data_IF_720485772084
#
_entry.id   IF_720485772084
#
_cell.length_a   1.000
_cell.length_b   1.000
_cell.length_c   1.000
_cell.angle_alpha   90.00
_cell.angle_beta   90.00
_cell.angle_gamma   90.00
#
_symmetry.space_group_name_H-M   'P 1'
#
loop_
_entity.id
_entity.type
_entity.pdbx_description
1 polymer ?
#
# COMPACT_ATOMS: atom_id res chain seq x y z
N UNK A 1 -16.47 10.47 -13.98
CA UNK A 1 -16.09 11.30 -14.76
C UNK A 1 -17.27 10.89 -16.15
N UNK A 2 -17.39 11.37 -16.84
CA UNK A 2 -18.74 11.84 -17.58
C UNK A 2 -18.06 11.86 -19.24
N UNK A 3 -18.76 11.60 -20.12
CA UNK A 3 -18.51 11.77 -21.54
C UNK A 3 -19.63 11.64 -22.50
N UNK A 4 -19.70 12.40 -23.43
CA UNK A 4 -21.06 12.23 -24.51
C UNK A 4 -20.55 11.68 -25.84
N UNK A 5 -21.50 10.79 -26.04
CA UNK A 5 -20.72 9.36 -27.04
C UNK A 5 -22.66 9.70 -28.42
N UNK A 6 -22.37 9.52 -29.32
CA UNK A 6 -23.70 9.61 -29.91
C UNK A 6 -24.98 10.20 -29.34
N UNK A 7 -24.93 11.59 -28.66
CA UNK A 7 -25.68 12.12 -27.98
C UNK A 7 -26.29 11.50 -26.42
N UNK A 8 -25.69 10.74 -26.11
CA UNK A 8 -26.14 10.06 -24.76
C UNK A 8 -24.35 10.68 -24.06
N UNK A 9 -25.26 10.47 -22.86
CA UNK A 9 -24.26 11.03 -21.70
C UNK A 9 -24.08 9.58 -20.42
N UNK A 10 -22.53 9.48 -21.29
CA UNK A 10 -21.77 8.06 -20.15
C UNK A 10 -21.49 8.34 -18.60
N UNK A 11 -21.91 7.73 -17.69
CA UNK A 11 -20.33 7.83 -16.50
C UNK A 11 -20.16 6.49 -16.50
N UNK A 12 -18.78 7.00 -15.95
CA UNK A 12 -17.60 5.91 -15.59
C UNK A 12 -16.61 6.11 -14.55
N UNK A 13 -16.03 4.98 -13.97
CA UNK A 13 -15.26 5.45 -12.75
C UNK A 13 -13.81 6.10 -13.46
N UNK A 14 -13.33 6.81 -13.08
CA UNK A 14 -11.27 7.54 -13.48
C UNK A 14 -10.46 6.04 -13.27
N UNK A 15 -9.63 6.45 -13.89
CA UNK A 15 -8.36 5.34 -13.88
C UNK A 15 -7.07 6.05 -14.10
N UNK A 16 -6.29 5.88 -13.35
CA UNK A 16 -5.07 6.13 -13.26
C UNK A 16 -3.57 5.42 -14.22
N UNK A 17 -2.80 5.89 -15.26
CA UNK A 17 -1.87 5.29 -15.49
C UNK A 17 -0.77 6.61 -14.99
N UNK A 18 0.74 5.97 -14.59
CA UNK A 18 1.43 7.13 -13.89
C UNK A 18 3.25 6.31 -14.20
N UNK A 19 4.03 7.03 -14.34
CA UNK A 19 5.07 6.99 -14.78
C UNK A 19 6.15 6.36 -13.02
N UNK A 20 5.19 6.82 -11.81
CA UNK A 20 5.73 6.57 -10.89
C UNK A 20 4.98 5.15 -9.81
N UNK A 21 5.95 4.51 -9.27
CA UNK A 21 5.55 3.35 -8.09
C UNK A 21 4.72 4.25 -7.35
N UNK A 22 4.52 5.59 -6.95
CA UNK A 22 3.38 5.78 -6.01
C UNK A 22 2.47 6.20 -6.35
N UNK A 23 2.03 6.07 -8.27
CA UNK A 23 0.88 5.68 -8.83
C UNK A 23 -0.02 4.82 -8.30
N UNK A 24 -0.09 3.51 -7.42
CA UNK A 24 -0.89 2.83 -7.05
C UNK A 24 -1.71 3.04 -5.56
N UNK A 25 -1.10 4.24 -4.63
CA UNK A 25 -1.67 5.06 -4.05
C UNK A 25 -3.24 5.40 -3.92
N UNK A 26 -3.31 5.30 -5.83
CA UNK A 26 -4.74 5.83 -5.82
C UNK A 26 -5.97 5.04 -5.39
N UNK A 27 -5.71 3.75 -5.60
CA UNK A 27 -6.28 2.64 -5.32
C UNK A 27 -7.07 2.45 -4.13
N UNK A 28 -6.22 3.21 -2.93
CA UNK A 28 -6.81 3.37 -2.04
C UNK A 28 -8.09 4.09 -1.61
N UNK A 29 -8.75 5.15 -2.72
CA UNK A 29 -9.80 5.66 -2.98
C UNK A 29 -10.45 5.10 -3.62
N UNK A 30 -10.43 3.86 -3.99
CA UNK A 30 -11.28 2.99 -5.19
C UNK A 30 -11.22 3.78 -6.86
N UNK A 31 -9.91 4.41 -6.99
CA UNK A 31 -9.39 4.51 -8.10
C UNK A 31 -8.54 3.61 -9.19
N UNK A 32 -9.18 2.73 -9.29
CA UNK A 32 -7.88 1.71 -10.36
C UNK A 32 -6.98 2.75 -10.88
N UNK A 33 -5.49 2.24 -10.30
CA UNK A 33 -4.08 3.09 -10.80
C UNK A 33 -2.99 1.82 -10.82
N UNK A 34 -2.21 2.23 -11.76
CA UNK A 34 -0.70 1.49 -12.04
C UNK A 34 0.40 2.28 -12.28
N UNK A 35 1.38 1.59 -11.90
CA UNK A 35 2.50 2.49 -12.17
C UNK A 35 3.16 1.85 -13.46
N UNK A 36 4.10 2.37 -14.35
CA UNK A 36 4.18 1.90 -15.78
C UNK A 36 5.60 2.56 -16.12
N UNK A 37 6.00 1.96 -17.24
CA UNK A 37 7.54 2.67 -17.36
C UNK A 37 7.01 3.77 -18.25
N UNK A 38 8.25 4.69 -18.77
CA UNK A 38 8.51 5.69 -19.13
C UNK A 38 7.56 5.56 -20.53
N UNK A 39 8.34 4.95 -21.20
CA UNK A 39 7.86 4.48 -22.54
C UNK A 39 6.18 4.58 -22.83
N UNK A 40 5.96 3.70 -21.82
CA UNK A 40 4.19 3.12 -21.66
C UNK A 40 3.32 4.46 -21.52
N UNK A 41 3.96 5.16 -20.59
CA UNK A 41 3.08 6.27 -20.36
C UNK A 41 3.33 7.75 -21.34
N UNK A 42 4.55 8.10 -22.17
CA UNK A 42 4.63 8.25 -23.25
C UNK A 42 3.78 7.63 -23.98
N UNK A 43 3.58 6.81 -24.37
CA UNK A 43 2.43 6.11 -25.48
C UNK A 43 0.69 6.60 -24.83
N UNK A 44 0.59 6.22 -23.87
CA UNK A 44 -0.75 6.95 -23.12
C UNK A 44 -0.80 8.42 -23.40
N UNK A 45 0.16 9.13 -23.27
CA UNK A 45 -0.55 10.55 -23.12
C UNK A 45 -0.41 11.17 -24.80
N UNK A 46 0.25 10.10 -25.59
CA UNK A 46 0.15 10.29 -27.00
C UNK A 46 -1.49 9.43 -27.86
N UNK A 47 -2.04 9.14 -26.69
CA UNK A 47 -3.08 8.20 -26.94
C UNK A 47 -3.20 7.06 -27.67
N UNK A 48 -2.20 6.07 -27.26
CA UNK A 48 -2.10 4.84 -27.72
C UNK A 48 -2.66 4.14 -26.86
N UNK A 49 -3.03 3.06 -27.19
CA UNK A 49 -3.86 1.94 -26.40
C UNK A 49 -3.14 1.51 -25.58
N UNK A 50 -2.78 1.40 -24.11
CA UNK A 50 -2.58 0.21 -23.77
C UNK A 50 -3.21 -0.99 -23.36
N UNK A 51 -2.11 -2.71 -23.71
CA UNK A 51 -2.77 -3.73 -23.48
C UNK A 51 -2.53 -4.35 -22.47
N UNK A 52 -4.00 -4.63 -21.51
CA UNK A 52 -3.41 -5.76 -20.38
C UNK A 52 -3.85 -6.64 -20.56
N UNK A 53 -3.33 -7.72 -20.23
CA UNK A 53 -4.04 -9.37 -20.62
C UNK A 53 -5.15 -9.17 -18.94
N UNK A 54 -6.26 -9.60 -18.83
CA UNK A 54 -7.27 -10.13 -18.03
C UNK A 54 -6.81 -10.26 -16.67
N UNK A 55 -6.41 -9.68 -15.76
CA UNK A 55 -5.53 -10.42 -14.04
C UNK A 55 -6.55 -11.14 -13.49
N UNK A 56 -5.67 -11.98 -13.03
CA UNK A 56 -6.11 -12.70 -11.53
C UNK A 56 -6.30 -11.68 -10.73
N UNK A 57 -7.32 -12.05 -9.67
CA UNK A 57 -7.74 -11.06 -8.64
C UNK A 57 -7.65 -12.20 -7.04
N UNK A 58 -6.40 -11.69 -6.54
CA UNK A 58 -6.48 -12.36 -5.53
C UNK A 58 -7.29 -11.65 -3.91
N UNK A 59 -8.17 -11.65 -3.94
CA UNK A 59 -9.15 -11.24 -2.35
C UNK A 59 -7.92 -11.45 -1.24
N UNK A 60 -7.92 -10.09 -0.64
CA UNK A 60 -7.33 -10.20 0.65
C UNK A 60 -8.03 -9.69 1.85
N UNK A 61 -8.62 -10.29 2.54
CA UNK A 61 -9.55 -10.48 3.35
C UNK A 61 -8.94 -9.92 5.02
N UNK A 62 -9.61 -8.78 5.21
CA UNK A 62 -8.70 -8.08 6.92
C UNK A 62 -10.42 -8.48 7.75
N UNK A 63 -10.19 -8.94 9.06
CA UNK A 63 -10.48 -8.85 10.11
C UNK A 63 -10.54 -8.35 11.02
N UNK A 64 -11.11 -8.16 12.18
CA UNK A 64 -11.27 -7.67 13.71
C UNK A 64 -9.99 -6.10 13.30
N UNK A 65 -10.03 -5.62 14.18
CA UNK A 65 -9.11 -4.62 14.38
C UNK A 65 -7.74 -4.20 15.01
N UNK A 66 -6.68 -3.39 15.14
CA UNK A 66 -5.63 -3.16 14.93
C UNK A 66 -5.56 -3.01 16.85
N UNK A 67 -4.67 -3.83 17.35
CA UNK A 67 -4.36 -3.86 18.52
C UNK A 67 -3.62 -1.83 18.71
N UNK A 68 -3.99 -1.62 19.97
CA UNK A 68 -3.44 -0.06 20.57
C UNK A 68 -1.84 -0.91 20.59
N UNK A 69 -1.12 0.78 20.09
CA UNK A 69 0.50 0.53 19.98
C UNK A 69 1.26 -0.17 18.77
N UNK A 70 -0.24 -0.49 17.89
CA UNK A 70 0.24 -0.86 16.38
C UNK A 70 -0.27 0.07 15.30
N UNK A 71 0.44 0.48 14.28
CA UNK A 71 0.82 1.22 13.53
C UNK A 71 0.24 0.98 12.12
N UNK A 72 -0.30 1.86 11.05
CA UNK A 72 -0.44 1.13 9.84
C UNK A 72 1.04 0.82 8.91
N UNK A 73 2.12 1.34 9.29
CA UNK A 73 3.53 0.69 9.28
C UNK A 73 3.74 -0.89 9.67
N UNK A 74 3.14 -1.04 10.90
CA UNK A 74 3.31 -2.32 11.51
C UNK A 74 2.09 -3.44 10.29
N UNK A 75 0.66 -2.94 9.79
CA UNK A 75 0.00 -3.30 9.34
C UNK A 75 0.54 -3.86 7.94
N UNK A 76 0.75 -3.05 6.90
CA UNK A 76 1.59 -2.69 5.78
C UNK A 76 2.45 -3.55 5.64
N UNK A 77 3.52 -3.77 6.34
CA UNK A 77 4.75 -4.68 6.46
C UNK A 77 4.18 -6.21 6.37
N UNK A 78 3.08 -6.65 7.50
CA UNK A 78 2.59 -7.86 7.21
C UNK A 78 1.73 -8.26 6.22
N UNK A 79 0.92 -6.98 5.55
CA UNK A 79 0.33 -7.28 4.51
C UNK A 79 1.58 -7.80 3.14
N UNK A 80 2.64 -7.23 3.04
CA UNK A 80 3.30 -7.42 1.87
C UNK A 80 3.89 -8.48 2.36
N UNK A 81 4.63 -9.24 3.52
CA UNK A 81 4.86 -10.31 3.72
C UNK A 81 4.08 -11.56 3.10
N UNK A 82 2.43 -11.42 3.84
CA UNK A 82 1.69 -12.84 3.23
C UNK A 82 1.50 -12.46 2.06
N UNK A 83 1.45 -11.68 1.42
CA UNK A 83 1.02 -11.14 -0.26
C UNK A 83 2.47 -11.98 -1.17
N UNK A 84 3.64 -11.22 -0.70
CA UNK A 84 4.83 -12.04 -0.68
C UNK A 84 4.64 -13.40 -1.51
N UNK A 85 4.92 -14.08 0.02
CA UNK A 85 4.20 -16.07 0.41
C UNK A 85 3.45 -16.15 -0.85
N UNK A 86 2.48 -15.42 -0.74
CA UNK A 86 1.25 -16.47 -1.43
C UNK A 86 1.46 -16.01 -3.40
N UNK A 87 2.68 -15.05 -3.46
CA UNK A 87 3.22 -15.25 -4.99
C UNK A 87 2.01 -14.13 -5.67
N UNK A 88 1.92 -12.65 -5.74
CA UNK A 88 1.15 -12.33 -6.32
C UNK A 88 0.97 -11.32 -7.61
N UNK A 89 2.53 -11.84 -8.41
CA UNK A 89 3.14 -10.83 -9.47
C UNK A 89 2.64 -10.96 -10.34
N UNK A 90 1.87 -10.15 -10.93
CA UNK A 90 1.06 -10.03 -12.30
C UNK A 90 -0.32 -9.99 -11.85
N UNK A 91 -0.73 -10.05 -10.70
CA UNK A 91 -2.08 -10.14 -10.61
C UNK A 91 -2.54 -8.99 -9.86
N UNK A 92 -3.98 -8.96 -9.56
CA UNK A 92 -4.24 -7.83 -8.80
C UNK A 92 -4.89 -8.72 -7.24
N UNK A 93 -4.42 -7.73 -6.63
CA UNK A 93 -4.85 -7.78 -5.13
C UNK A 93 -6.14 -6.81 -5.12
N UNK A 94 -7.49 -7.24 -4.43
CA UNK A 94 -8.81 -6.45 -4.07
C UNK A 94 -8.70 -6.69 -2.63
N UNK A 95 -9.17 -5.76 -1.52
CA UNK A 95 -9.40 -5.69 -0.36
C UNK A 95 -10.39 -5.73 0.40
N UNK A 96 -10.77 -6.52 0.94
CA UNK A 96 -12.40 -7.01 1.15
C UNK A 96 -12.43 -7.42 3.05
N UNK A 97 -13.87 -7.34 3.64
CA UNK A 97 -14.23 -7.73 4.72
C UNK A 97 -14.09 -6.62 5.64
N UNK A 98 -15.14 -7.34 6.90
CA UNK A 98 -15.32 -6.58 8.15
C UNK A 98 -14.37 -5.24 9.22
N UNK A 99 -12.87 -6.24 8.61
CA UNK A 99 -12.09 -5.14 8.99
C UNK A 99 -11.72 -3.80 8.53
N UNK A 100 -12.07 -3.58 7.00
CA UNK A 100 -11.88 -2.22 6.10
C UNK A 100 -12.65 -1.64 6.60
N UNK A 101 -13.49 -1.41 7.43
CA UNK A 101 -14.06 0.04 8.19
C UNK A 101 -13.72 0.18 9.66
N UNK A 102 -12.40 -0.43 10.03
CA UNK A 102 -11.52 0.12 11.09
C UNK A 102 -9.99 0.56 10.09
N UNK A 103 -9.75 0.78 8.78
CA UNK A 103 -9.18 1.59 8.30
C UNK A 103 -9.23 3.23 8.06
N UNK A 104 -8.40 3.73 7.91
CA UNK A 104 -8.51 5.33 7.45
C UNK A 104 -8.06 5.47 6.17
N UNK A 105 -8.65 6.02 5.45
CA UNK A 105 -7.98 6.31 3.63
C UNK A 105 -6.80 6.55 3.58
N UNK A 106 -6.07 6.81 4.89
CA UNK A 106 -4.38 6.96 4.64
C UNK A 106 -4.14 5.60 4.88
N UNK A 107 -4.77 5.21 5.85
CA UNK A 107 -3.99 3.66 5.71
C UNK A 107 -4.29 2.98 4.35
N UNK A 108 -5.04 2.64 4.11
CA UNK A 108 -5.62 1.77 2.96
C UNK A 108 -4.63 2.70 1.88
N UNK A 109 -4.20 3.96 1.71
CA UNK A 109 -3.28 4.66 0.73
C UNK A 109 -2.20 3.89 0.93
N UNK A 110 -1.46 3.29 2.05
CA UNK A 110 -0.48 3.31 2.51
C UNK A 110 -0.32 1.91 2.02
N UNK A 111 -1.36 0.95 2.13
CA UNK A 111 -1.30 -0.36 1.79
C UNK A 111 -1.21 -0.57 0.16
N UNK A 112 -2.07 0.33 -0.55
CA UNK A 112 -2.03 0.59 -2.09
C UNK A 112 -0.81 0.84 -2.66
N UNK A 113 -0.46 1.77 -2.09
CA UNK A 113 0.96 2.53 -2.50
C UNK A 113 2.40 0.83 -2.44
N UNK A 114 2.55 0.38 -2.02
CA UNK A 114 3.14 -0.31 -1.11
C UNK A 114 2.81 -2.07 -2.13
N UNK A 115 2.45 -1.81 -3.27
CA UNK A 115 1.96 -2.69 -4.56
C UNK A 115 2.83 -2.87 -4.95
N UNK A 116 3.77 -2.45 -5.48
CA UNK A 116 5.32 -2.80 -5.98
C UNK A 116 5.88 -4.09 -4.61
N UNK A 117 5.86 -3.32 -3.73
CA UNK A 117 6.91 -3.67 -2.95
C UNK A 117 6.43 -5.64 -2.56
N UNK A 118 4.86 -5.82 -2.63
CA UNK A 118 4.18 -7.08 -2.05
C UNK A 118 3.85 -7.37 -3.82
N UNK A 119 4.31 -6.87 -5.14
CA UNK A 119 4.57 -7.92 -6.51
C UNK A 119 3.26 -7.72 -6.94
N UNK A 120 2.27 -7.03 -6.59
CA UNK A 120 0.89 -6.80 -7.40
C UNK A 120 1.10 -5.69 -7.91
N UNK A 121 0.04 -6.14 -9.34
CA UNK A 121 0.24 -4.65 -10.11
C UNK A 121 -0.66 -3.60 -9.63
N UNK A 122 -1.09 -3.97 -8.81
CA UNK A 122 -2.47 -2.78 -8.09
C UNK A 122 -2.93 -3.74 -6.69
N UNK A 123 -3.29 -3.14 -5.58
CA UNK A 123 -4.08 -3.60 -4.43
C UNK A 123 -4.83 -2.50 -4.14
N UNK A 124 -6.08 -2.96 -4.33
CA UNK A 124 -7.39 -2.19 -4.87
C UNK A 124 -8.33 -2.07 -3.85
N UNK A 125 -8.73 -0.97 -3.54
CA UNK A 125 -10.28 -0.61 -2.32
C UNK A 125 -10.96 -0.32 -2.77
N UNK A 126 -12.26 -1.34 -2.35
CA UNK A 126 -13.49 -0.94 -2.80
C UNK A 126 -14.09 0.64 -2.41
N UNK A 127 -15.24 1.05 -3.23
CA UNK A 127 -15.93 2.43 -2.60
C UNK A 127 -16.46 1.99 -1.40
N UNK A 128 -16.73 2.93 -0.23
CA UNK A 128 -17.49 2.83 1.10
C UNK A 128 -17.57 4.12 1.44
N UNK A 129 -17.98 4.63 2.68
CA UNK A 129 -18.97 5.31 3.62
C UNK A 129 -16.86 6.18 3.62
N UNK A 130 -15.99 5.31 3.88
CA UNK A 130 -14.73 5.93 4.46
C UNK A 130 -14.35 6.88 3.05
N UNK A 131 -14.43 6.14 2.18
CA UNK A 131 -14.46 6.98 0.65
C UNK A 131 -15.18 8.16 0.56
N UNK A 132 -16.34 8.07 0.91
CA UNK A 132 -17.48 9.22 0.91
C UNK A 132 -16.88 10.11 1.76
N UNK A 133 -16.38 10.02 3.28
CA UNK A 133 -16.09 10.85 3.97
C UNK A 133 -14.47 11.68 3.46
N UNK A 134 -13.55 10.94 2.68
CA UNK A 134 -12.41 11.28 2.44
C UNK A 134 -13.01 12.81 1.09
N UNK A 135 -13.96 12.45 0.14
CA UNK A 135 -14.12 13.55 -0.89
C UNK A 135 -15.06 14.33 -0.48
N UNK A 136 -15.49 14.94 0.98
CA UNK A 136 -16.05 15.63 1.43
C UNK A 136 -15.11 16.32 2.39
N UNK A 137 -13.97 15.64 3.15
CA UNK A 137 -12.47 16.34 3.70
C UNK A 137 -12.04 16.64 2.48
N UNK A 138 -11.39 16.48 1.68
CA UNK A 138 -10.95 16.68 0.56
C UNK A 138 -11.55 18.30 -0.29
N UNK A 139 -12.85 18.38 0.18
CA UNK A 139 -13.21 19.65 -0.43
C UNK A 139 -14.63 19.21 -1.76
N UNK A 140 -14.81 18.09 -1.91
CA UNK A 140 -16.29 17.63 -2.78
C UNK A 140 -17.42 18.42 -2.48
N UNK A 141 -17.90 18.58 -3.26
CA UNK A 141 -19.27 19.09 -3.28
C UNK A 141 -20.48 18.09 -2.68
N UNK A 142 -21.39 17.65 -1.77
CA UNK A 142 -22.26 17.23 -1.64
C UNK A 142 -22.85 16.38 -3.24
N UNK A 143 -23.07 17.43 -4.18
CA UNK A 143 -23.61 16.35 -5.30
C UNK A 143 -22.79 15.67 -6.08
N UNK A 144 -21.56 16.15 -6.49
CA UNK A 144 -20.60 15.08 -6.39
C UNK A 144 -20.57 14.03 -5.25
N UNK A 145 -20.42 13.98 -4.36
CA UNK A 145 -20.34 12.63 -3.60
C UNK A 145 -21.78 12.16 -3.57
N UNK A 146 -22.85 12.44 -3.73
CA UNK A 146 -23.89 11.55 -3.85
C UNK A 146 -24.22 10.65 -5.00
N UNK A 147 -23.33 11.75 -6.15
CA UNK A 147 -23.27 10.76 -7.30
C UNK A 147 -22.47 9.13 -7.55
N UNK A 148 -21.22 9.67 -6.91
CA UNK A 148 -20.29 8.42 -6.28
C UNK A 148 -20.97 7.59 -5.53
N UNK A 149 -22.05 7.80 -4.44
CA UNK A 149 -22.21 6.88 -3.85
C UNK A 149 -23.52 6.22 -4.54
N UNK A 150 -24.00 7.27 -5.43
CA UNK A 150 -25.13 6.24 -6.01
C UNK A 150 -24.36 5.18 -7.40
N UNK A 151 -23.90 6.23 -8.50
CA UNK A 151 -23.32 5.16 -9.10
C UNK A 151 -22.41 3.85 -8.81
N UNK A 152 -21.68 3.72 -7.50
CA UNK A 152 -20.85 2.73 -7.08
C UNK A 152 -22.22 1.71 -6.85
N UNK A 153 -23.18 1.99 -6.02
CA UNK A 153 -24.33 1.04 -5.69
C UNK A 153 -25.12 0.19 -6.47
N UNK A 154 -25.61 1.37 -7.44
CA UNK A 154 -26.15 0.79 -8.83
C UNK A 154 -25.08 -0.36 -9.66
N UNK A 155 -24.03 0.12 -10.00
CA UNK A 155 -22.73 -0.92 -10.42
C UNK A 155 -22.11 -1.99 -9.65
N UNK A 156 -22.33 -2.03 -8.73
CA UNK A 156 -21.66 -2.88 -7.80
C UNK A 156 -20.48 -2.91 -7.43
N UNK A 157 -19.79 -1.73 -7.36
CA UNK A 157 -18.51 -1.16 -6.90
C UNK A 157 -18.60 -0.90 -5.33
N UNK A 158 -19.29 -1.02 -4.94
CA UNK A 158 -19.65 -0.85 -3.26
C UNK A 158 -19.47 -1.89 -2.39
N UNK A 159 -18.73 -1.63 -1.07
CA UNK A 159 -17.82 -2.43 -0.25
C UNK A 159 -19.26 -3.96 -0.24
N UNK A 160 -18.64 -4.79 -0.54
CA UNK A 160 -19.57 -5.94 -0.58
C UNK A 160 -18.50 -7.48 0.12
N UNK A 161 -18.82 -7.85 0.55
CA UNK A 161 -18.68 -9.36 1.71
C UNK A 161 -18.39 -10.83 0.36
N UNK A 162 -19.51 -10.45 -0.28
CA UNK A 162 -19.96 -11.65 -1.86
C UNK A 162 -19.58 -11.49 -2.79
N UNK A 163 -18.22 -11.64 -3.13
CA UNK A 163 -17.21 -11.41 -4.04
C UNK A 163 -16.50 -12.63 -4.36
N UNK A 164 -16.80 -13.08 -5.27
CA UNK A 164 -15.74 -14.31 -5.96
C UNK A 164 -14.40 -13.68 -6.50
N UNK A 165 -13.39 -14.48 -6.27
CA UNK A 165 -12.08 -14.64 -6.82
C UNK A 165 -11.35 -15.15 -6.95
N UNK A 166 -10.16 -15.18 -7.71
CA UNK A 166 -9.59 -16.38 -8.25
C UNK A 166 -8.70 -17.19 -7.00
N UNK A 167 -8.10 -16.30 -5.79
CA UNK A 167 -8.04 -16.82 -5.05
C UNK A 167 -8.23 -16.20 -3.68
N UNK A 168 -7.99 -16.54 -2.52
CA UNK A 168 -7.96 -15.56 -1.36
C UNK A 168 -7.20 -16.01 -0.34
N UNK A 169 -6.89 -15.01 0.82
CA UNK A 169 -5.91 -15.31 1.65
C UNK A 169 -6.61 -14.00 2.62
N UNK A 170 -6.34 -13.96 4.03
CA UNK A 170 -6.97 -13.50 5.33
C UNK A 170 -5.80 -12.95 6.51
N UNK A 171 -6.22 -11.67 6.59
CA UNK A 171 -5.46 -11.27 7.77
C UNK A 171 -6.18 -10.97 9.00
N UNK A 172 -6.32 -11.89 10.45
CA UNK A 172 -6.87 -11.08 11.15
C UNK A 172 -6.02 -10.32 12.18
N UNK A 173 -6.77 -8.81 11.88
CA UNK A 173 -5.70 -7.54 12.40
C UNK A 173 -5.03 -7.24 14.20
N UNK A 174 -5.97 -8.50 14.48
CA UNK A 174 -5.92 -8.13 16.72
C UNK A 174 -4.48 -8.77 16.43
N UNK A 175 -4.09 -9.61 15.22
CA UNK A 175 -3.11 -10.11 15.72
C UNK A 175 -1.63 -9.53 15.55
N UNK A 176 -1.54 -8.11 14.94
CA UNK A 176 -0.93 -7.70 14.81
C UNK A 176 0.20 -7.05 15.64
N UNK A 177 1.39 -6.89 15.71
CA UNK A 177 2.30 -6.65 16.86
C UNK A 177 3.59 -5.50 15.87
N UNK A 178 4.00 -4.69 17.04
CA UNK A 178 4.94 -4.03 16.25
C UNK A 178 6.06 -4.24 15.90
N UNK A 179 6.43 -4.45 14.31
CA UNK A 179 6.93 -5.24 13.68
C UNK A 179 8.11 -3.52 12.95
N UNK A 180 9.22 -4.37 12.40
CA UNK A 180 10.30 -3.76 11.45
C UNK A 180 10.59 -4.08 10.37
N UNK A 181 11.23 -3.99 9.32
CA UNK A 181 11.54 -4.83 8.06
C UNK A 181 13.02 -4.76 7.75
N UNK A 182 13.72 -5.38 7.18
CA UNK A 182 14.93 -6.01 6.63
C UNK A 182 15.64 -6.88 7.08
N UNK A 183 17.28 -7.14 6.92
CA UNK A 183 18.37 -6.09 6.29
C UNK A 183 18.12 -5.78 4.66
N UNK A 184 17.50 -6.36 3.93
CA UNK A 184 17.47 -6.67 2.71
C UNK A 184 15.73 -5.69 1.99
N UNK A 185 15.21 -6.29 2.00
CA UNK A 185 13.94 -5.88 1.70
C UNK A 185 12.52 -5.36 2.81
N UNK A 186 11.47 -5.12 1.93
CA UNK A 186 10.58 -4.82 3.00
C UNK A 186 9.23 -6.20 3.23
N UNK A 187 9.52 -6.79 2.57
CA UNK A 187 9.26 -8.26 2.90
C UNK A 187 9.92 -9.13 4.21
N UNK A 188 11.23 -9.06 4.18
CA UNK A 188 12.24 -9.34 5.66
C UNK A 188 11.32 -9.29 6.38
N UNK A 189 10.35 -9.15 6.71
CA UNK A 189 9.42 -8.96 8.58
C UNK A 189 10.13 -9.49 9.39
N UNK A 190 10.59 -8.47 11.00
CA UNK A 190 10.80 -9.07 11.97
C UNK A 190 10.18 -8.36 12.90
N UNK A 191 10.25 -8.87 13.99
CA UNK A 191 9.21 -8.61 15.28
C UNK A 191 10.54 -7.59 15.82
N UNK A 192 9.50 -6.53 16.64
CA UNK A 192 10.21 -5.36 17.56
C UNK A 192 11.25 -6.21 18.77
N UNK A 193 10.57 -7.05 18.92
CA UNK A 193 11.09 -7.27 20.08
C UNK A 193 12.08 -8.56 20.02
N UNK A 194 12.37 -8.74 18.48
CA UNK A 194 13.46 -10.19 18.04
C UNK A 194 14.50 -9.03 17.32
N UNK A 195 14.57 -8.33 16.83
CA UNK A 195 15.33 -7.52 16.37
C UNK A 195 16.68 -6.97 16.91
N UNK A 196 17.33 -7.47 18.43
CA UNK A 196 18.39 -7.62 18.82
C UNK A 196 19.12 -8.89 18.48
N UNK A 197 18.02 -10.27 18.00
CA UNK A 197 18.62 -11.24 18.00
C UNK A 197 18.82 -11.40 16.44
N UNK A 198 17.66 -11.05 15.91
CA UNK A 198 17.89 -11.83 14.22
C UNK A 198 19.51 -10.03 13.90
N UNK A 199 19.10 -9.29 14.20
CA UNK A 199 20.56 -8.47 13.98
C UNK A 199 21.53 -9.18 14.49
N UNK A 200 21.89 -9.73 15.47
CA UNK A 200 23.46 -11.02 15.64
C UNK A 200 23.50 -11.71 14.46
N UNK A 201 22.44 -12.67 14.60
CA UNK A 201 22.49 -13.37 13.54
C UNK A 201 22.82 -13.10 12.19
N UNK A 202 22.45 -11.78 11.29
CA UNK A 202 22.46 -11.04 10.21
C UNK A 202 24.27 -10.85 10.66
N UNK A 203 24.57 -10.18 11.71
CA UNK A 203 26.05 -9.76 11.65
C UNK A 203 27.22 -10.65 11.39
N UNK A 204 26.50 -11.43 12.26
CA UNK A 204 27.26 -13.16 12.14
C UNK A 204 27.55 -13.79 10.33
N UNK A 205 26.72 -13.38 10.42
CA UNK A 205 26.48 -14.20 9.04
C UNK A 205 27.44 -13.16 7.50
N UNK A 206 27.21 -12.56 7.93
CA UNK A 206 27.48 -11.18 7.18
C UNK A 206 28.98 -10.69 7.23
N UNK A 207 29.49 -11.01 8.91
CA UNK A 207 30.76 -9.96 8.61
C UNK A 207 31.50 -11.75 8.98
N UNK A 208 32.84 -11.92 7.86
CA UNK A 208 33.61 -13.13 8.22
C UNK A 208 34.90 -12.63 8.63
N UNK A 209 34.86 -11.20 9.36
CA UNK A 209 35.63 -10.72 10.37
C UNK A 209 35.56 -10.45 11.77
N UNK A 210 36.24 -11.16 13.06
CA UNK A 210 36.39 -11.61 14.33
C UNK A 210 36.57 -10.31 14.90
N UNK A 211 37.17 -8.83 14.17
CA UNK A 211 37.54 -7.78 14.68
C UNK A 211 36.33 -6.30 14.33
N UNK A 212 35.56 -5.97 16.28
CA UNK A 212 34.98 -4.98 16.35
C UNK A 212 35.51 -3.99 15.54
N UNK A 213 35.15 -3.24 14.90
CA UNK A 213 35.84 -2.31 14.21
C UNK A 213 35.21 -1.07 14.95
N UNK A 214 35.90 0.51 15.60
CA UNK A 214 35.69 1.31 15.64
C UNK A 214 35.91 2.25 15.15
N UNK A 215 35.26 3.58 14.67
CA UNK A 215 35.63 4.65 13.57
C UNK A 215 35.31 5.76 14.30
N UNK A 216 36.42 6.48 14.84
CA UNK A 216 35.69 8.09 14.85
C UNK A 216 35.20 8.61 13.99
N UNK A 217 34.02 9.41 13.88
CA UNK A 217 33.35 10.38 13.06
C UNK A 217 34.29 11.61 13.01
N UNK A 218 34.60 12.41 11.77
CA UNK A 218 35.21 13.23 11.63
C UNK A 218 34.15 14.39 12.26
N UNK A 219 34.95 15.68 12.59
CA UNK A 219 34.46 16.79 13.24
C UNK A 219 33.47 16.60 14.42
N UNK A 220 33.68 15.68 15.32
CA UNK A 220 32.67 15.21 16.41
C UNK A 220 33.70 14.40 17.25
N UNK A 221 33.06 14.11 18.57
CA UNK A 221 33.82 13.53 19.78
C UNK A 221 33.03 12.31 19.96
N UNK A 222 32.75 11.70 19.27
CA UNK A 222 31.69 10.34 19.34
C UNK A 222 32.21 9.74 18.25
N UNK A 223 32.24 7.95 18.55
CA UNK A 223 32.70 6.75 17.65
C UNK A 223 31.54 5.81 17.43
N UNK A 224 31.78 5.44 16.03
CA UNK A 224 30.68 4.38 15.76
C UNK A 224 31.40 3.26 16.20
N UNK A 225 30.50 2.28 15.86
CA UNK A 225 30.80 0.77 16.07
C UNK A 225 29.90 0.10 15.19
N UNK A 226 30.10 -1.28 15.05
CA UNK A 226 29.27 -2.31 14.96
C UNK A 226 27.97 -2.14 15.44
N UNK A 227 27.27 -2.22 15.22
CA UNK A 227 25.75 -2.33 15.79
C UNK A 227 24.84 -0.73 16.54
N UNK A 228 26.07 0.00 15.51
CA UNK A 228 25.34 1.62 16.05
C UNK A 228 24.42 2.33 15.25
N UNK A 229 23.87 2.46 15.92
CA UNK A 229 22.26 3.18 14.96
C UNK A 229 22.57 4.27 13.88
N UNK A 230 22.23 4.28 12.59
CA UNK A 230 22.06 5.33 12.33
C UNK A 230 20.68 5.20 11.21
N UNK A 231 20.59 6.56 11.64
CA UNK A 231 19.14 7.19 10.79
C UNK A 231 19.76 8.39 9.86
N UNK A 232 19.04 8.24 8.59
CA UNK A 232 19.14 8.82 7.54
C UNK A 232 17.77 8.40 6.54
N UNK A 233 16.96 9.47 6.75
CA UNK A 233 15.30 9.20 6.24
C UNK A 233 15.37 10.62 5.05
N UNK A 234 15.10 10.32 3.92
CA UNK A 234 15.08 10.95 2.87
C UNK A 234 13.51 11.07 2.21
N UNK A 235 12.40 11.72 2.87
CA UNK A 235 11.13 11.50 2.45
C UNK A 235 10.89 12.39 0.76
N UNK A 236 10.85 11.39 -0.04
CA UNK A 236 10.20 11.65 -1.21
C UNK A 236 9.01 11.56 -1.88
N UNK A 237 8.32 11.46 -0.98
CA UNK A 237 6.83 10.87 -0.48
C UNK A 237 5.62 12.33 0.24
N UNK A 238 5.80 12.91 0.35
CA UNK A 238 4.97 13.52 1.36
C UNK A 238 3.58 13.53 1.02
N UNK A 239 3.26 12.95 -0.02
CA UNK A 239 1.43 12.70 -0.45
C UNK A 239 1.21 11.04 0.08
N UNK A 240 2.46 10.30 0.33
CA UNK A 240 2.21 9.20 0.66
C UNK A 240 2.35 8.75 2.34
N UNK A 241 2.44 10.17 3.04
CA UNK A 241 2.51 9.95 4.63
C UNK A 241 1.38 10.16 5.42
N UNK A 242 1.29 9.39 5.77
CA UNK A 242 -0.14 9.01 7.55
C UNK A 242 0.25 9.78 7.95
N UNK A 243 -1.00 10.98 8.47
CA UNK A 243 -0.72 11.92 9.53
C UNK A 243 -0.76 11.20 10.79
N UNK A 244 -1.61 9.85 11.13
CA UNK A 244 -0.97 9.17 12.63
C UNK A 244 0.10 8.54 12.58
N UNK A 245 0.88 8.16 11.63
CA UNK A 245 2.17 7.66 11.96
C UNK A 245 3.40 8.92 12.21
N UNK A 246 2.63 10.17 11.67
CA UNK A 246 3.66 11.17 11.25
C UNK A 246 4.26 11.91 12.42
N UNK A 247 2.42 12.25 13.68
CA UNK A 247 2.12 12.86 14.80
C UNK A 247 2.56 12.32 15.83
N UNK A 248 2.28 10.91 15.52
CA UNK A 248 2.49 10.12 16.81
C UNK A 248 1.35 9.75 17.59
#
# INVERSE_FOLDING_TARGET
WSEEFEGDKYLFPDTLVGTDSHTTMVNGLSVLGWGVGGIEAEAGMLGQPISMLIPEVIGFEFKNKMPEGTTATDLVLTVVKILRDKGVVGKFVEFYGDGLKNLTLADRATIANMAPEYGATCGFFPIDDETLKYLRFSGRDEHSVKIVEKYAKEQGLWASNNIEFTDTVSLDMSSLVPTISGPKRPQDKVLLNEASSEFKKVFENTTSRNKKKISKVEGTDYEIKDGSILIAAITSCTNTSNPNVLIG
#
